data_IF_961978179098
#
_entry.id   IF_961978179098
#
_cell.length_a   1.000
_cell.length_b   1.000
_cell.length_c   1.000
_cell.angle_alpha   90.00
_cell.angle_beta   90.00
_cell.angle_gamma   90.00
#
_symmetry.space_group_name_H-M   'P 1'
#
loop_
_entity.id
_entity.type
_entity.pdbx_description
1 polymer ?
#
# COMPACT_ATOMS: atom_id res chain seq x y z
N UNK A 1 15.26 40.02 32.04
CA UNK A 1 14.08 38.83 31.89
C UNK A 1 14.19 38.60 30.55
N UNK A 2 14.77 37.71 30.39
CA UNK A 2 14.73 37.41 28.97
C UNK A 2 13.64 36.35 28.46
N UNK A 3 13.07 36.22 27.81
CA UNK A 3 11.36 36.42 27.07
C UNK A 3 11.89 34.98 26.56
N UNK A 4 11.20 33.10 26.55
CA UNK A 4 11.76 31.95 25.98
C UNK A 4 11.13 32.55 24.85
N UNK A 5 12.04 32.29 23.85
CA UNK A 5 11.57 31.59 22.40
C UNK A 5 10.89 30.92 22.15
N UNK A 6 9.57 31.51 21.47
CA UNK A 6 8.29 30.29 21.66
C UNK A 6 8.98 29.20 19.83
N UNK A 7 9.33 27.86 20.35
CA UNK A 7 9.16 27.28 19.54
C UNK A 7 8.72 27.15 18.36
N UNK A 8 9.20 27.84 17.24
CA UNK A 8 7.93 27.58 15.92
C UNK A 8 8.76 26.22 15.35
N UNK A 9 8.69 25.38 15.23
CA UNK A 9 8.80 23.86 14.33
C UNK A 9 7.39 23.08 14.33
N UNK A 10 6.05 23.96 13.84
CA UNK A 10 5.37 23.21 13.05
C UNK A 10 5.82 23.15 11.57
N UNK A 11 6.84 22.27 11.22
CA UNK A 11 7.03 21.27 10.04
C UNK A 11 6.02 21.13 9.58
N UNK A 12 4.78 21.65 9.03
CA UNK A 12 4.19 21.39 8.09
C UNK A 12 4.27 19.67 7.09
N UNK A 13 3.87 18.49 8.12
CA UNK A 13 4.67 17.50 6.98
C UNK A 13 3.75 17.34 5.47
N UNK A 14 4.21 18.22 4.44
CA UNK A 14 3.90 17.87 3.10
C UNK A 14 4.06 16.45 2.94
N UNK A 15 3.25 15.22 3.29
CA UNK A 15 3.56 13.99 2.88
C UNK A 15 2.26 13.82 1.58
N UNK A 16 3.99 14.08 0.41
CA UNK A 16 3.04 13.66 -0.50
C UNK A 16 2.30 13.84 -1.57
N UNK A 17 3.05 14.82 -2.63
CA UNK A 17 2.34 15.11 -3.81
C UNK A 17 2.79 13.68 -4.79
N UNK A 18 2.90 12.63 -3.99
CA UNK A 18 3.12 11.49 -4.79
C UNK A 18 1.22 10.52 -4.57
N UNK A 19 0.30 11.12 -4.50
CA UNK A 19 -1.27 10.77 -4.16
C UNK A 19 -1.49 10.32 -5.45
N UNK A 20 -0.67 8.92 -6.16
CA UNK A 20 -1.45 8.65 -7.11
C UNK A 20 -1.03 6.57 -7.03
N UNK A 21 -0.30 6.26 -6.14
CA UNK A 21 -0.46 5.17 -5.99
C UNK A 21 -1.40 4.76 -4.97
N UNK A 22 -2.63 4.50 -5.17
CA UNK A 22 -3.81 4.58 -4.76
C UNK A 22 -3.74 3.94 -3.30
N UNK A 23 -4.22 4.92 -2.06
CA UNK A 23 -4.29 4.14 -1.00
C UNK A 23 -4.79 2.83 -0.76
N UNK A 24 -5.36 2.13 -1.76
CA UNK A 24 -5.73 1.05 -1.07
C UNK A 24 -4.38 -0.26 -1.68
N UNK A 25 -3.32 0.02 -2.17
CA UNK A 25 -2.53 -0.43 -3.01
C UNK A 25 -1.03 -0.14 -1.79
N UNK A 26 -0.95 0.66 -1.08
CA UNK A 26 -0.48 1.63 -0.20
C UNK A 26 -0.16 0.58 1.09
N UNK A 27 -2.06 0.66 1.31
CA UNK A 27 -2.45 0.16 2.57
C UNK A 27 -2.24 -1.30 2.42
N UNK A 28 -2.58 -2.17 0.95
CA UNK A 28 -2.64 -3.85 1.38
C UNK A 28 -1.04 -4.38 1.15
N UNK A 29 -0.01 -3.37 0.50
CA UNK A 29 1.56 -3.87 0.91
C UNK A 29 1.92 -3.49 2.20
N UNK A 30 1.36 -2.41 3.29
CA UNK A 30 1.55 -2.37 4.23
C UNK A 30 1.23 -3.14 5.02
N UNK A 31 -0.33 -3.79 4.74
CA UNK A 31 -0.75 -5.40 5.97
C UNK A 31 0.04 -6.33 5.49
N UNK A 32 0.36 -6.45 4.23
CA UNK A 32 1.45 -7.80 3.92
C UNK A 32 2.79 -7.87 4.60
N UNK A 33 3.56 -6.51 4.84
CA UNK A 33 4.83 -6.58 5.22
C UNK A 33 4.28 -6.79 7.08
N UNK A 34 3.62 -6.62 7.43
CA UNK A 34 3.09 -6.79 8.96
C UNK A 34 2.71 -7.48 9.10
N UNK A 35 2.14 -8.33 8.46
CA UNK A 35 1.54 -9.66 8.80
C UNK A 35 1.89 -10.93 7.61
N UNK A 36 3.37 -11.94 7.64
CA UNK A 36 2.80 -12.82 7.04
C UNK A 36 2.58 -13.80 6.24
N UNK A 37 1.59 -13.84 7.24
CA UNK A 37 -0.14 -14.90 6.82
C UNK A 37 -0.63 -13.99 5.64
N UNK A 38 -1.04 -12.95 5.65
CA UNK A 38 -1.75 -12.22 4.81
C UNK A 38 -0.65 -12.22 3.67
N UNK A 39 0.27 -11.79 3.68
CA UNK A 39 1.35 -12.00 2.40
C UNK A 39 1.31 -12.91 1.56
N UNK A 40 1.27 -14.37 2.86
CA UNK A 40 1.39 -15.76 2.37
C UNK A 40 -0.15 -15.77 1.23
N UNK A 41 -1.40 -15.56 1.79
CA UNK A 41 -2.62 -15.60 1.31
C UNK A 41 -2.81 -14.74 -0.41
N UNK A 42 -2.18 -13.52 -0.40
CA UNK A 42 -2.26 -12.46 -0.87
C UNK A 42 -1.59 -13.13 -2.26
N UNK A 43 -0.12 -13.93 -2.17
CA UNK A 43 0.61 -14.71 -2.87
C UNK A 43 -0.01 -15.91 -3.50
N UNK A 44 -0.67 -16.64 -2.81
CA UNK A 44 -1.49 -17.65 -2.99
C UNK A 44 -2.80 -17.56 -4.20
N UNK A 45 -3.46 -16.84 -3.14
CA UNK A 45 -5.25 -16.37 -3.60
C UNK A 45 -5.03 -15.00 -3.40
N UNK A 46 -4.30 -14.08 -4.55
CA UNK A 46 -4.63 -13.01 -4.73
C UNK A 46 -6.45 -12.50 -4.58
N UNK A 47 -7.18 -13.02 -5.12
CA UNK A 47 -8.54 -12.82 -5.51
C UNK A 47 -9.29 -12.51 -3.95
N UNK A 48 -9.13 -13.93 -3.17
CA UNK A 48 -9.92 -14.22 -1.48
C UNK A 48 -8.79 -13.10 -0.59
N UNK A 49 -7.45 -13.11 -0.65
CA UNK A 49 -6.87 -11.86 0.11
C UNK A 49 -7.56 -10.57 0.11
N UNK A 50 -7.70 -10.09 -1.28
CA UNK A 50 -8.73 -9.13 -1.46
C UNK A 50 -10.32 -8.84 -0.72
N UNK A 51 -10.65 -9.68 -1.56
CA UNK A 51 -11.93 -9.62 -0.99
C UNK A 51 -12.37 -9.97 0.15
N UNK A 52 -11.45 -10.85 1.52
CA UNK A 52 -11.70 -10.86 2.62
C UNK A 52 -11.34 -9.45 3.36
N UNK A 53 -10.31 -8.83 2.59
CA UNK A 53 -9.50 -7.48 3.29
C UNK A 53 -8.47 -8.08 4.31
N UNK A 54 -8.34 -6.74 5.24
CA UNK A 54 -7.70 -7.24 5.99
C UNK A 54 -7.87 -6.67 7.62
N UNK A 55 -7.81 -7.50 8.31
CA UNK A 55 -8.45 -6.78 9.89
C UNK A 55 -10.27 -6.75 9.86
N UNK A 56 -10.91 -6.75 8.56
CA UNK A 56 -12.01 -6.44 8.13
C UNK A 56 -12.21 -5.07 8.17
N UNK A 57 -11.17 -4.80 7.13
CA UNK A 57 -11.16 -3.70 6.26
C UNK A 57 -10.70 -4.20 4.74
N UNK A 58 -11.65 -3.90 3.75
CA UNK A 58 -11.10 -4.36 2.49
C UNK A 58 -10.70 -2.88 1.72
N UNK A 59 -9.52 -2.86 1.22
CA UNK A 59 -8.82 -2.22 0.52
C UNK A 59 -9.69 -1.81 -0.65
N UNK A 60 -9.56 0.07 -0.97
CA UNK A 60 -10.11 0.47 -1.72
C UNK A 60 -9.43 0.60 -2.83
N UNK A 61 -9.37 -1.20 -3.52
CA UNK A 61 -8.91 -0.97 -5.02
C UNK A 61 -9.60 -0.69 -5.56
N UNK A 62 -9.02 -0.35 -7.02
CA UNK A 62 -10.67 -0.08 -8.37
C UNK A 62 -10.08 -1.89 -9.26
N UNK A 63 -11.23 -1.91 -9.63
CA UNK A 63 -11.21 -3.56 -10.14
C UNK A 63 -10.27 -3.36 -11.26
N UNK A 64 -9.72 -2.35 -11.73
CA UNK A 64 -8.12 -2.68 -12.87
C UNK A 64 -7.12 -3.24 -11.91
N UNK A 65 -6.90 -1.80 -10.80
CA UNK A 65 -5.70 -2.76 -9.51
C UNK A 65 -5.66 -3.81 -9.13
N UNK A 66 -7.37 -4.31 -9.09
CA UNK A 66 -7.50 -5.91 -7.87
C UNK A 66 -7.15 -6.96 -9.09
N UNK A 67 -7.63 -6.81 -10.74
CA UNK A 67 -7.34 -7.44 -11.92
C UNK A 67 -5.62 -7.72 -11.84
N UNK A 68 -5.14 -6.08 -12.12
CA UNK A 68 -3.51 -6.30 -12.16
C UNK A 68 -2.83 -7.21 -11.21
N UNK A 69 -3.28 -7.24 -9.85
CA UNK A 69 -2.67 -7.92 -8.59
C UNK A 69 -3.21 -9.24 -8.66
N UNK A 70 -4.73 -9.56 -9.19
CA UNK A 70 -4.78 -11.01 -9.66
C UNK A 70 -3.48 -11.69 -11.01
N UNK A 71 -3.46 -10.91 -11.70
CA UNK A 71 -2.68 -11.65 -13.28
C UNK A 71 -1.44 -11.24 -12.87
N UNK A 72 -1.24 -10.48 -11.83
CA UNK A 72 0.15 -10.31 -11.16
C UNK A 72 1.17 -11.92 -10.12
N UNK A 73 1.60 -12.81 -10.84
CA UNK A 73 2.20 -14.05 -10.27
C UNK A 73 3.75 -13.56 -9.43
N UNK A 74 3.34 -12.73 -8.20
CA UNK A 74 4.68 -12.47 -7.25
C UNK A 74 4.81 -13.98 -6.97
N UNK A 75 5.99 -14.34 -6.41
CA UNK A 75 6.32 -15.41 -5.30
C UNK A 75 6.84 -14.63 -3.86
N UNK A 76 6.80 -13.34 -3.99
CA UNK A 76 7.24 -12.87 -2.50
C UNK A 76 6.64 -11.08 -2.92
N UNK A 77 6.41 -10.69 -1.92
CA UNK A 77 6.01 -9.20 -2.01
C UNK A 77 6.16 -8.21 -2.29
N UNK A 78 8.08 -8.23 -2.28
CA UNK A 78 9.17 -7.65 -3.18
C UNK A 78 8.80 -7.57 -4.65
N UNK A 79 8.81 -8.41 -5.27
CA UNK A 79 8.65 -9.36 -6.65
C UNK A 79 6.48 -8.48 -6.86
N UNK A 80 5.81 -8.52 -6.18
CA UNK A 80 4.73 -8.06 -6.42
C UNK A 80 4.53 -6.47 -5.97
N UNK A 81 5.39 -6.06 -5.53
CA UNK A 81 5.37 -4.32 -4.87
C UNK A 81 6.04 -3.82 -6.61
N UNK A 82 7.10 -4.58 -6.98
CA UNK A 82 7.84 -4.06 -8.22
C UNK A 82 7.30 -4.38 -9.23
N UNK A 83 6.34 -5.36 -9.57
CA UNK A 83 5.29 -5.68 -10.55
C UNK A 83 4.24 -4.58 -10.71
N UNK A 84 3.47 -4.24 -9.53
CA UNK A 84 2.69 -3.29 -9.62
C UNK A 84 3.19 -2.29 -9.74
N UNK A 85 4.15 -1.92 -9.24
CA UNK A 85 4.59 -0.45 -9.16
C UNK A 85 5.02 -0.16 -10.69
N UNK A 86 5.92 -0.87 -11.56
CA UNK A 86 6.05 -1.43 -13.17
C UNK A 86 4.59 -0.95 -13.73
N UNK A 87 3.68 -1.75 -13.30
CA UNK A 87 2.75 -1.64 -14.63
C UNK A 87 1.89 -0.18 -13.91
N UNK A 88 2.24 0.00 -12.77
CA UNK A 88 1.66 1.94 -12.63
C UNK A 88 2.46 2.65 -13.51
N UNK A 89 3.61 2.93 -12.98
CA UNK A 89 4.90 3.70 -13.78
C UNK A 89 4.71 3.63 -15.38
N UNK A 90 4.00 2.51 -16.17
CA UNK A 90 3.42 2.21 -17.36
C UNK A 90 2.45 3.21 -18.12
N UNK A 91 1.53 4.10 -17.10
CA UNK A 91 0.49 4.70 -17.48
C UNK A 91 0.76 5.90 -17.62
#
# INVERSE_FOLDING_TARGET
MIAPLTYQDTQQINLNAQSKISSGLSRMFAAAVVNQQFCHTLLHDPCSAIQNGYLGEIFSLSNAEEDLIISIRASSLSDLAKQVNRSLSNY
#
